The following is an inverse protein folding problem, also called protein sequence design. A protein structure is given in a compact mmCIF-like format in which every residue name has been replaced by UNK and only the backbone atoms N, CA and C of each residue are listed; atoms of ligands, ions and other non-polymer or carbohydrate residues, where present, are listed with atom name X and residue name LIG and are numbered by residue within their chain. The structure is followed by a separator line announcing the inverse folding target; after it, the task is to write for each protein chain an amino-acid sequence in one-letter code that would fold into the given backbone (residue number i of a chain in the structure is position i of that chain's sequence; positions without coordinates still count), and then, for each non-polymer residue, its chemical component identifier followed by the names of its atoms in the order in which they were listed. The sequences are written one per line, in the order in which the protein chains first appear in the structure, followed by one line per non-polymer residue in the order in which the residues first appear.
data_IF_502997444275
#
_entry.id   IF_502997444275
#
_cell.length_a   1.000
_cell.length_b   1.000
_cell.length_c   1.000
_cell.angle_alpha   90.00
_cell.angle_beta   90.00
_cell.angle_gamma   90.00
#
_symmetry.space_group_name_H-M   'P 1'
#
loop_
_entity.id
_entity.type
_entity.pdbx_description
1 polymer ?
#
# COMPACT_ATOMS: atom_id res chain seq x y z
N UNK A 1 -5.55 -91.89 26.16
CA UNK A 1 -4.40 -91.25 26.36
C UNK A 1 -4.78 -89.92 25.99
N UNK A 2 -4.92 -89.09 26.35
CA UNK A 2 -5.15 -87.97 26.25
C UNK A 2 -4.21 -86.86 27.23
N UNK A 3 -3.52 -86.26 26.22
CA UNK A 3 -2.65 -85.54 26.40
C UNK A 3 -2.76 -84.23 27.28
N UNK A 4 -3.53 -83.18 27.82
CA UNK A 4 -3.72 -82.30 28.35
C UNK A 4 -2.99 -81.02 28.15
N UNK A 5 -3.11 -80.22 27.77
CA UNK A 5 -2.34 -79.28 27.32
C UNK A 5 -2.88 -77.77 28.22
N UNK A 6 -1.55 -77.39 29.08
CA UNK A 6 -1.68 -76.67 30.17
C UNK A 6 -2.18 -75.36 29.36
N UNK A 7 -2.91 -74.15 30.14
CA UNK A 7 -2.56 -73.07 29.19
C UNK A 7 -1.70 -72.45 29.59
N UNK A 8 -1.72 -71.31 28.36
CA UNK A 8 -0.46 -70.55 28.00
C UNK A 8 -0.48 -68.72 28.85
N UNK A 9 0.62 -68.85 30.03
CA UNK A 9 0.58 -67.44 31.15
C UNK A 9 -0.39 -66.18 29.87
N UNK A 10 -1.05 -65.47 30.57
CA UNK A 10 -1.58 -64.76 30.50
C UNK A 10 -0.18 -63.17 30.16
N UNK A 11 -0.82 -62.14 29.11
CA UNK A 11 0.20 -60.76 29.01
C UNK A 11 -0.22 -60.42 29.87
N UNK A 12 1.31 -60.29 30.30
CA UNK A 12 1.64 -59.39 31.80
C UNK A 12 1.33 -57.74 30.89
N UNK A 13 0.35 -56.92 31.71
CA UNK A 13 0.37 -55.64 31.49
C UNK A 13 1.20 -54.77 31.47
N UNK A 14 2.04 -54.54 29.87
CA UNK A 14 2.53 -53.40 29.39
C UNK A 14 2.64 -52.31 30.85
N UNK A 15 3.28 -51.34 31.02
CA UNK A 15 3.24 -50.04 31.78
C UNK A 15 3.01 -48.63 30.77
N UNK A 16 1.47 -48.05 30.97
CA UNK A 16 1.21 -47.28 30.03
C UNK A 16 1.73 -45.98 30.27
N UNK A 17 2.76 -45.79 29.40
CA UNK A 17 4.00 -44.56 29.60
C UNK A 17 2.95 -43.03 29.59
N UNK A 18 2.90 -42.75 30.82
CA UNK A 18 1.56 -41.49 30.47
C UNK A 18 2.96 -40.44 30.13
N UNK A 19 2.61 -40.03 29.35
CA UNK A 19 3.22 -38.98 27.91
C UNK A 19 3.25 -37.88 28.93
N UNK A 20 4.81 -37.01 28.70
CA UNK A 20 5.08 -36.34 29.74
C UNK A 20 4.09 -35.51 29.81
N UNK A 21 2.76 -34.68 30.91
CA UNK A 21 2.51 -33.51 30.32
C UNK A 21 2.64 -32.50 29.41
N UNK A 22 2.58 -31.99 28.54
CA UNK A 22 3.24 -30.73 27.13
C UNK A 22 2.41 -29.40 28.08
N UNK A 23 1.76 -29.61 29.33
CA UNK A 23 0.92 -27.72 29.71
C UNK A 23 2.48 -27.36 30.41
N UNK A 24 2.87 -26.23 29.66
CA UNK A 24 3.40 -25.21 29.77
C UNK A 24 2.64 -24.26 30.33
N UNK A 25 2.95 -23.56 31.54
CA UNK A 25 2.24 -22.79 32.20
C UNK A 25 1.95 -21.89 30.82
N UNK A 26 0.68 -21.04 31.33
CA UNK A 26 0.33 -20.32 30.07
C UNK A 26 0.34 -18.60 30.92
N UNK A 27 1.05 -17.53 30.36
CA UNK A 27 0.52 -16.12 30.56
C UNK A 27 -1.05 -15.75 30.45
N UNK A 28 -1.70 -15.31 31.81
CA UNK A 28 -2.92 -15.00 31.73
C UNK A 28 -2.95 -13.49 30.72
N UNK A 29 -4.36 -13.55 30.04
CA UNK A 29 -3.87 -12.64 28.63
C UNK A 29 -3.95 -11.05 28.94
N UNK A 30 -3.83 -10.40 30.22
CA UNK A 30 -4.16 -9.89 30.95
C UNK A 30 -2.39 -9.04 31.40
N UNK A 31 -1.08 -10.48 31.65
CA UNK A 31 -0.34 -10.04 32.04
C UNK A 31 0.95 -8.80 30.50
N UNK A 32 0.77 -9.29 29.54
CA UNK A 32 1.35 -8.85 28.46
C UNK A 32 1.55 -7.02 28.64
N UNK A 33 -0.09 -6.74 29.14
CA UNK A 33 -0.76 -5.48 28.92
C UNK A 33 -0.01 -4.82 30.69
N UNK A 34 -0.08 -5.61 31.47
CA UNK A 34 0.29 -4.86 33.07
C UNK A 34 1.96 -4.72 33.08
N UNK A 35 2.62 -5.76 32.10
CA UNK A 35 4.06 -5.43 31.84
C UNK A 35 4.36 -4.43 31.00
N UNK A 36 3.54 -3.59 30.20
CA UNK A 36 3.77 -2.86 28.94
C UNK A 36 3.39 -1.47 30.42
N UNK A 37 2.23 -1.34 30.86
CA UNK A 37 1.84 -0.08 31.55
C UNK A 37 3.42 -0.47 32.75
N UNK A 38 3.72 -1.57 33.73
CA UNK A 38 4.95 -1.92 34.88
C UNK A 38 6.11 -1.12 33.90
N UNK A 39 6.41 -1.44 32.60
CA UNK A 39 7.85 -1.15 32.22
C UNK A 39 7.47 0.50 31.67
N UNK A 40 6.45 0.80 31.08
CA UNK A 40 6.23 2.61 30.86
C UNK A 40 5.80 3.42 32.76
N UNK A 41 5.74 2.71 33.50
CA UNK A 41 5.23 3.95 34.75
C UNK A 41 7.05 3.48 35.78
N UNK A 42 7.34 2.74 35.22
CA UNK A 42 9.30 2.48 36.23
C UNK A 42 9.80 3.19 35.45
N UNK A 43 10.01 2.94 33.98
CA UNK A 43 10.95 4.05 32.97
C UNK A 43 10.42 5.34 33.38
N UNK A 44 8.84 6.01 33.49
CA UNK A 44 8.72 7.01 33.41
C UNK A 44 9.08 7.67 35.13
N UNK A 45 8.92 7.03 36.00
CA UNK A 45 9.36 7.38 37.45
C UNK A 45 11.02 7.74 37.41
N UNK A 46 12.19 7.11 36.59
CA UNK A 46 13.61 6.96 36.43
C UNK A 46 13.74 8.05 35.98
N UNK A 47 13.33 8.22 34.42
CA UNK A 47 13.33 9.35 33.70
C UNK A 47 12.84 10.93 33.73
N UNK A 48 11.86 10.83 35.10
CA UNK A 48 11.17 12.03 35.87
C UNK A 48 12.21 12.27 37.26
N UNK A 49 13.01 11.70 37.33
CA UNK A 49 13.48 11.79 38.76
C UNK A 49 14.74 11.97 37.93
N UNK A 50 15.90 11.89 36.98
CA UNK A 50 16.82 12.38 36.21
C UNK A 50 16.36 13.44 35.74
N UNK A 51 15.49 14.12 35.13
CA UNK A 51 15.05 15.56 34.62
C UNK A 51 14.46 16.62 35.83
N UNK A 52 14.30 15.85 36.95
CA UNK A 52 14.54 17.03 38.57
C UNK A 52 15.95 16.94 38.26
N UNK A 53 16.37 15.69 38.83
CA UNK A 53 18.22 15.98 39.50
C UNK A 53 18.76 16.64 38.55
N UNK A 54 18.61 16.58 37.28
CA UNK A 54 19.90 17.27 36.49
C UNK A 54 19.27 18.68 35.89
N UNK A 55 18.39 19.39 36.70
CA UNK A 55 17.65 20.45 35.60
C UNK A 55 17.76 20.19 34.42
N UNK A 56 17.13 19.36 34.06
CA UNK A 56 17.16 18.73 32.40
C UNK A 56 15.35 18.69 31.95
N UNK A 57 14.90 18.71 30.96
CA UNK A 57 13.22 18.89 30.35
C UNK A 57 13.74 17.23 30.28
N UNK A 58 12.00 16.38 30.58
CA UNK A 58 11.81 15.20 30.31
C UNK A 58 11.94 15.15 28.84
N UNK A 59 12.66 13.92 28.41
CA UNK A 59 13.01 13.77 27.39
C UNK A 59 11.89 12.29 26.99
N UNK A 60 10.96 12.68 26.69
CA UNK A 60 10.09 11.95 25.66
C UNK A 60 10.31 10.89 24.92
N UNK A 61 11.34 11.24 24.49
CA UNK A 61 11.86 9.77 23.18
C UNK A 61 12.78 9.03 23.75
N UNK A 62 13.71 8.83 24.53
CA UNK A 62 14.51 8.39 25.32
C UNK A 62 13.77 7.75 26.09
N UNK A 63 12.61 8.24 26.80
CA UNK A 63 11.70 7.32 28.03
C UNK A 63 10.93 6.43 27.12
N UNK A 64 10.89 6.67 25.55
CA UNK A 64 9.50 5.64 24.98
C UNK A 64 10.52 4.59 24.49
N UNK A 65 11.63 4.98 24.37
CA UNK A 65 13.14 3.72 23.56
C UNK A 65 13.30 2.76 25.03
N UNK A 66 13.31 3.09 26.00
CA UNK A 66 13.96 2.60 26.96
C UNK A 66 12.34 1.99 27.56
N UNK A 67 11.51 2.50 27.39
CA UNK A 67 10.19 1.59 28.04
C UNK A 67 10.05 0.35 26.89
N UNK A 68 10.20 0.73 25.75
CA UNK A 68 9.90 -0.51 24.87
C UNK A 68 10.99 -1.45 25.05
N UNK A 69 12.17 -1.52 25.12
CA UNK A 69 13.37 -2.12 25.70
C UNK A 69 13.17 -2.96 26.71
N UNK A 70 12.41 -2.69 27.90
CA UNK A 70 12.40 -2.84 29.32
C UNK A 70 11.61 -3.96 29.27
N UNK A 71 10.36 -3.11 28.21
CA UNK A 71 9.07 -4.01 27.70
C UNK A 71 9.75 -5.51 27.39
N UNK A 72 10.42 -5.23 26.29
CA UNK A 72 10.90 -6.49 25.45
C UNK A 72 11.88 -7.46 26.42
N UNK A 73 12.58 -6.95 26.93
CA UNK A 73 13.17 -7.71 27.80
C UNK A 73 12.69 -8.53 29.19
N UNK A 74 11.84 -7.79 29.95
CA UNK A 74 10.89 -8.51 30.53
C UNK A 74 9.38 -9.42 30.05
N UNK A 75 9.11 -8.85 29.09
CA UNK A 75 8.09 -10.06 28.49
C UNK A 75 8.81 -11.71 27.57
N UNK A 76 9.96 -11.73 27.71
CA UNK A 76 11.25 -12.57 27.36
C UNK A 76 11.26 -13.13 28.47
N UNK A 77 11.60 -12.79 28.91
CA UNK A 77 12.15 -13.64 30.32
C UNK A 77 11.06 -14.43 31.03
N UNK A 78 10.22 -13.30 31.43
CA UNK A 78 8.91 -13.96 32.07
C UNK A 78 8.39 -15.31 30.90
N UNK A 79 8.26 -14.86 29.74
CA UNK A 79 7.70 -15.95 29.33
C UNK A 79 8.57 -17.27 28.78
N UNK A 80 9.90 -17.05 28.98
CA UNK A 80 10.57 -18.15 29.13
C UNK A 80 10.64 -18.97 30.47
N UNK A 81 10.28 -18.54 31.23
CA UNK A 81 10.02 -18.91 32.49
C UNK A 81 8.86 -19.51 32.77
N UNK A 82 7.69 -19.14 32.48
CA UNK A 82 6.51 -19.91 32.49
C UNK A 82 6.09 -20.38 31.66
N UNK A 83 6.22 -20.02 30.22
CA UNK A 83 5.80 -20.69 28.76
C UNK A 83 6.88 -21.84 28.41
N UNK A 84 8.03 -21.46 28.44
CA UNK A 84 9.28 -21.94 27.70
C UNK A 84 9.67 -21.19 26.74
N UNK A 85 10.89 -21.52 26.60
CA UNK A 85 11.93 -20.79 25.21
C UNK A 85 11.33 -20.15 24.25
N UNK A 86 10.46 -21.46 23.56
CA UNK A 86 10.08 -21.58 22.27
C UNK A 86 8.83 -20.17 21.94
N UNK A 87 7.91 -20.31 23.43
CA UNK A 87 6.84 -18.94 23.07
C UNK A 87 7.76 -17.46 23.73
N UNK A 88 8.94 -17.67 24.35
CA UNK A 88 9.77 -16.47 24.65
C UNK A 88 10.38 -16.21 23.54
N UNK A 89 10.92 -16.87 22.53
CA UNK A 89 11.47 -16.32 21.29
C UNK A 89 10.46 -15.79 20.09
N UNK A 90 9.09 -16.38 20.70
CA UNK A 90 8.25 -16.01 19.88
C UNK A 90 7.56 -14.81 19.92
N UNK A 91 7.56 -13.84 21.22
CA UNK A 91 7.07 -12.90 21.94
C UNK A 91 8.01 -11.91 21.48
N UNK A 92 9.17 -12.35 21.86
CA UNK A 92 10.28 -11.20 21.00
C UNK A 92 10.65 -10.83 20.34
N UNK A 93 10.52 -11.95 18.85
CA UNK A 93 10.20 -11.44 17.35
C UNK A 93 9.10 -10.75 17.45
N UNK A 94 7.82 -11.50 17.60
CA UNK A 94 6.44 -10.34 17.61
C UNK A 94 6.57 -9.16 18.50
N UNK A 95 7.20 -8.75 19.31
CA UNK A 95 7.76 -7.26 19.92
C UNK A 95 8.56 -6.27 19.70
N UNK A 96 9.57 -6.99 18.57
CA UNK A 96 10.39 -6.68 17.94
C UNK A 96 9.97 -6.24 16.65
N UNK A 97 9.06 -7.04 15.68
CA UNK A 97 7.93 -6.25 14.54
C UNK A 97 7.27 -5.55 14.97
N UNK A 98 6.63 -5.18 16.25
CA UNK A 98 5.71 -4.14 16.55
C UNK A 98 6.12 -2.91 16.97
N UNK A 99 7.36 -3.47 17.62
CA UNK A 99 8.18 -1.96 17.78
C UNK A 99 8.62 -1.52 16.39
N UNK A 100 9.23 -1.98 15.60
CA UNK A 100 9.42 -2.13 14.01
C UNK A 100 8.11 -0.75 13.16
N UNK A 101 7.32 -1.65 13.53
CA UNK A 101 5.79 -1.05 12.63
C UNK A 101 5.47 0.13 13.43
N UNK A 102 5.57 0.34 14.72
CA UNK A 102 5.40 1.71 15.12
C UNK A 102 5.71 2.59 15.27
N UNK A 103 7.47 2.04 15.03
CA UNK A 103 8.35 3.14 14.22
C UNK A 103 8.14 3.87 13.26
N UNK A 104 7.66 2.88 12.65
CA UNK A 104 7.53 2.85 11.17
C UNK A 104 6.06 3.72 10.93
N UNK A 105 5.01 3.79 11.55
CA UNK A 105 4.19 4.37 11.78
C UNK A 105 4.19 5.77 12.23
N UNK A 106 5.36 6.52 13.24
CA UNK A 106 5.10 7.85 13.25
C UNK A 106 5.58 8.88 12.25
N UNK A 107 6.08 8.73 11.52
CA UNK A 107 6.55 9.66 10.72
C UNK A 107 5.12 9.47 9.88
N UNK A 108 4.29 8.52 9.47
CA UNK A 108 3.13 8.71 8.88
C UNK A 108 2.22 9.37 8.77
N UNK A 109 2.14 8.65 10.63
CA UNK A 109 0.62 10.02 11.15
C UNK A 109 1.55 11.49 11.39
N UNK A 110 2.59 11.79 11.47
CA UNK A 110 3.27 12.90 11.56
C UNK A 110 2.89 13.67 10.52
N UNK A 111 3.78 13.00 9.22
CA UNK A 111 3.62 14.14 7.82
C UNK A 111 1.52 14.02 8.01
N UNK A 112 0.98 12.94 7.92
CA UNK A 112 -0.50 13.14 7.87
C UNK A 112 -0.84 14.26 8.24
N UNK A 113 -0.73 14.40 9.99
CA UNK A 113 -1.21 15.39 10.70
C UNK A 113 -0.79 16.63 10.67
N UNK A 114 0.82 16.96 9.76
CA UNK A 114 0.66 18.10 9.19
C UNK A 114 0.11 18.73 8.05
N UNK A 115 -0.09 17.26 7.46
CA UNK A 115 -0.86 17.80 5.87
C UNK A 115 -2.47 18.20 6.76
N UNK A 116 -2.70 18.06 7.59
CA UNK A 116 -4.36 18.27 7.63
C UNK A 116 -4.10 19.72 8.39
N UNK A 117 -3.46 19.81 9.22
CA UNK A 117 -3.33 21.09 10.40
C UNK A 117 -3.24 22.47 9.43
N UNK A 118 -1.78 22.03 8.27
CA UNK A 118 -1.82 22.70 8.07
C UNK A 118 -3.06 23.22 6.16
N UNK A 119 -2.96 22.41 5.94
CA UNK A 119 -3.89 22.07 4.87
C UNK A 119 -5.07 22.32 5.10
N UNK A 120 -6.03 22.55 5.98
CA UNK A 120 -6.96 23.27 6.53
C UNK A 120 -7.33 24.93 6.52
N UNK A 121 -6.31 25.95 6.26
CA UNK A 121 -6.11 26.66 6.71
C UNK A 121 -6.37 27.76 5.61
N UNK A 122 -6.44 27.00 4.19
CA UNK A 122 -7.12 27.13 2.94
C UNK A 122 -8.06 26.32 2.27
N UNK A 123 -8.83 25.48 2.98
CA UNK A 123 -9.68 24.32 2.46
C UNK A 123 -10.79 24.87 1.96
N UNK A 124 -11.05 26.12 1.21
CA UNK A 124 -12.24 27.14 1.01
C UNK A 124 -13.18 26.83 -0.06
N UNK A 125 -14.28 27.27 -0.35
CA UNK A 125 -14.85 27.41 -1.55
C UNK A 125 -14.18 27.71 -2.60
N UNK A 126 -13.24 28.90 -2.57
CA UNK A 126 -12.96 29.55 -3.35
C UNK A 126 -11.11 29.15 -4.03
N UNK A 127 -10.74 27.97 -3.18
CA UNK A 127 -9.71 27.11 -3.77
C UNK A 127 -10.51 25.76 -4.27
N UNK A 128 -11.27 25.40 -3.74
CA UNK A 128 -11.98 24.35 -5.18
C UNK A 128 -12.84 25.20 -6.11
N UNK A 129 -13.18 26.29 -6.45
CA UNK A 129 -13.79 27.10 -7.46
C UNK A 129 -12.76 27.85 -8.27
N UNK A 130 -11.66 27.83 -8.21
CA UNK A 130 -11.16 29.28 -9.00
C UNK A 130 -9.77 28.31 -9.31
N UNK A 131 -8.94 29.22 -10.64
CA UNK A 131 -7.98 28.73 -10.83
C UNK A 131 -6.60 29.77 -10.67
N UNK A 132 -5.72 29.39 -11.02
CA UNK A 132 -4.64 30.43 -10.57
C UNK A 132 -4.52 31.66 -11.53
N UNK A 133 -5.14 31.38 -12.71
CA UNK A 133 -5.07 32.25 -13.80
C UNK A 133 -5.39 33.91 -13.40
N UNK A 134 -4.26 35.09 -13.70
CA UNK A 134 -4.27 36.14 -13.19
C UNK A 134 -4.11 35.92 -11.92
N UNK A 135 -3.70 35.56 -11.18
CA UNK A 135 -3.43 35.66 -9.88
C UNK A 135 -2.44 35.76 -9.54
N UNK A 136 -1.91 36.87 -8.54
CA UNK A 136 -0.75 36.93 -8.06
C UNK A 136 -0.54 37.23 -6.35
N UNK A 137 0.21 36.53 -5.51
CA UNK A 137 0.15 36.89 -3.95
C UNK A 137 -0.78 35.73 -3.81
N UNK A 138 -2.23 36.59 -2.78
CA UNK A 138 -2.97 36.00 -2.62
C UNK A 138 -4.53 35.51 -2.99
N UNK A 139 -5.14 34.76 -2.44
CA UNK A 139 -6.12 33.78 -2.93
C UNK A 139 -6.13 33.09 -4.03
N UNK A 140 -6.59 32.61 -5.51
CA UNK A 140 -6.70 31.46 -6.43
C UNK A 140 -7.30 30.19 -5.96
N UNK A 141 -6.98 29.67 -6.66
CA UNK A 141 -7.29 28.26 -6.11
C UNK A 141 -6.88 26.81 -6.84
N UNK A 142 -7.20 25.70 -6.55
CA UNK A 142 -6.48 24.10 -7.37
C UNK A 142 -7.72 23.91 -8.42
N UNK A 143 -8.60 24.24 -8.66
CA UNK A 143 -9.55 23.86 -9.60
C UNK A 143 -8.77 22.95 -11.20
N UNK A 144 -7.97 23.62 -11.41
CA UNK A 144 -7.39 23.26 -12.64
C UNK A 144 -6.50 22.16 -12.28
N UNK A 145 -5.19 21.61 -10.89
CA UNK A 145 -5.02 21.35 -10.93
C UNK A 145 -5.57 19.75 -10.15
N UNK A 146 -6.52 19.94 -9.83
CA UNK A 146 -7.71 18.74 -9.19
C UNK A 146 -8.03 18.18 -10.39
N UNK A 147 -8.50 19.05 -11.80
CA UNK A 147 -8.96 17.94 -13.08
C UNK A 147 -8.13 17.77 -13.95
N UNK A 148 -6.53 18.38 -13.58
CA UNK A 148 -5.67 17.60 -14.86
C UNK A 148 -4.93 16.40 -13.83
N UNK A 149 -5.16 16.51 -12.47
CA UNK A 149 -4.76 15.19 -11.50
C UNK A 149 -6.14 14.07 -12.13
N UNK A 150 -7.26 14.27 -12.10
CA UNK A 150 -8.50 13.32 -12.23
C UNK A 150 -8.39 12.82 -13.92
N UNK A 151 -7.98 13.72 -14.71
CA UNK A 151 -7.96 13.33 -16.19
C UNK A 151 -7.28 12.94 -16.68
N UNK A 152 -5.64 12.98 -16.06
CA UNK A 152 -4.45 12.31 -16.63
C UNK A 152 -4.49 11.06 -15.84
N UNK A 153 -5.04 10.39 -14.88
CA UNK A 153 -4.94 9.63 -14.07
C UNK A 153 -6.15 8.48 -14.59
N UNK A 154 -7.32 9.21 -14.77
CA UNK A 154 -8.02 8.70 -15.33
C UNK A 154 -7.55 7.91 -16.86
N UNK A 155 -7.27 8.36 -17.54
CA UNK A 155 -6.60 8.22 -19.12
C UNK A 155 -5.82 7.00 -18.75
N UNK A 156 -4.68 7.42 -17.67
CA UNK A 156 -3.19 6.40 -17.75
C UNK A 156 -4.24 5.27 -17.16
N UNK A 157 -5.19 4.86 -16.25
CA UNK A 157 -5.92 3.97 -15.98
C UNK A 157 -6.25 3.03 -17.16
N UNK A 158 -7.48 4.08 -17.82
CA UNK A 158 -7.81 3.22 -19.38
C UNK A 158 -6.80 2.49 -19.68
N UNK A 159 -5.73 3.50 -20.18
CA UNK A 159 -4.88 2.45 -21.34
C UNK A 159 -4.10 1.24 -19.99
N UNK A 160 -3.72 1.45 -18.75
CA UNK A 160 -2.70 0.60 -18.34
C UNK A 160 -3.39 -0.61 -17.77
N UNK A 161 -5.10 -0.58 -17.18
CA UNK A 161 -5.96 -1.63 -16.86
C UNK A 161 -5.92 -3.10 -17.57
N UNK A 162 -6.87 -2.55 -19.25
CA UNK A 162 -6.78 -3.41 -20.14
C UNK A 162 -5.66 -4.39 -20.12
N UNK A 163 -4.47 -3.56 -20.45
CA UNK A 163 -3.04 -3.99 -21.25
C UNK A 163 -2.33 -4.93 -19.86
N UNK A 164 -2.85 -4.62 -18.28
CA UNK A 164 -2.38 -5.15 -17.38
C UNK A 164 -3.19 -6.81 -17.27
N UNK A 165 -4.21 -6.37 -17.26
CA UNK A 165 -5.27 -7.49 -17.00
C UNK A 165 -5.24 -8.41 -17.88
N UNK A 166 -4.65 -8.13 -19.73
CA UNK A 166 -5.04 -9.16 -20.65
C UNK A 166 -3.71 -9.57 -20.36
N UNK A 167 -2.58 -8.90 -20.13
CA UNK A 167 -1.00 -9.38 -19.72
C UNK A 167 -1.10 -10.96 -19.01
N UNK A 168 -1.41 -10.52 -17.42
CA UNK A 168 -1.99 -11.29 -16.49
C UNK A 168 -2.55 -12.39 -16.53
N UNK A 169 -3.63 -12.10 -17.54
CA UNK A 169 -4.31 -13.52 -17.83
C UNK A 169 -3.24 -14.35 -18.85
N UNK A 170 -2.55 -13.77 -19.68
CA UNK A 170 -2.01 -14.79 -20.30
C UNK A 170 -0.54 -15.18 -20.18
N UNK A 171 -0.35 -14.46 -18.85
CA UNK A 171 1.07 -15.00 -18.25
C UNK A 171 0.38 -15.86 -17.64
N UNK A 172 -0.80 -16.05 -16.86
CA UNK A 172 -1.40 -17.34 -15.83
C UNK A 172 -1.51 -18.29 -16.49
N UNK A 173 -2.89 -18.40 -17.83
CA UNK A 173 -3.63 -19.04 -18.10
C UNK A 173 -3.43 -19.73 -19.63
N UNK A 174 -2.40 -19.02 -20.25
CA UNK A 174 -1.82 -19.29 -21.72
C UNK A 174 -0.33 -19.70 -21.49
N UNK A 175 0.50 -18.90 -21.05
CA UNK A 175 1.77 -18.33 -20.86
C UNK A 175 2.59 -19.75 -20.28
N UNK A 176 2.28 -20.34 -19.64
CA UNK A 176 2.70 -21.91 -18.74
C UNK A 176 3.69 -22.37 -19.85
N UNK A 177 4.98 -22.78 -19.26
CA UNK A 177 6.11 -22.76 -20.31
C UNK A 177 6.72 -22.30 -21.48
N UNK A 178 6.21 -21.33 -21.93
CA UNK A 178 6.33 -20.81 -23.07
C UNK A 178 7.23 -19.29 -23.25
N UNK A 179 8.49 -19.57 -23.85
CA UNK A 179 9.46 -18.45 -24.39
C UNK A 179 8.75 -17.03 -24.33
N UNK A 180 7.64 -16.68 -24.84
CA UNK A 180 7.18 -15.55 -25.07
C UNK A 180 6.55 -14.73 -23.55
N UNK A 181 6.26 -16.04 -23.02
CA UNK A 181 5.78 -15.27 -21.55
C UNK A 181 6.94 -15.22 -20.36
N UNK A 182 8.16 -15.97 -20.55
CA UNK A 182 9.49 -15.46 -19.55
C UNK A 182 9.75 -13.91 -20.60
N UNK A 183 9.57 -14.07 -21.15
CA UNK A 183 9.65 -12.46 -22.03
C UNK A 183 9.62 -11.57 -21.88
N UNK A 184 7.45 -11.81 -21.46
CA UNK A 184 6.98 -10.41 -20.84
C UNK A 184 7.80 -10.32 -19.56
N UNK A 185 7.82 -11.62 -18.49
CA UNK A 185 7.67 -11.44 -17.16
C UNK A 185 8.87 -10.27 -17.14
N UNK A 186 10.48 -11.11 -17.60
CA UNK A 186 11.22 -10.02 -17.51
C UNK A 186 11.05 -8.29 -18.03
N UNK A 187 10.26 -8.07 -19.11
CA UNK A 187 10.01 -7.07 -19.65
C UNK A 187 9.16 -6.42 -18.05
N UNK A 188 8.06 -7.26 -17.30
CA UNK A 188 7.31 -6.22 -16.69
C UNK A 188 8.26 -6.30 -15.33
N UNK A 189 9.11 -7.34 -15.17
CA UNK A 189 10.04 -7.32 -13.90
C UNK A 189 11.28 -5.85 -14.08
N UNK A 190 11.67 -5.68 -15.05
CA UNK A 190 12.29 -4.12 -15.86
C UNK A 190 11.64 -3.02 -15.48
N UNK A 191 10.52 -3.21 -16.17
CA UNK A 191 9.52 -1.98 -16.14
C UNK A 191 9.45 -1.41 -14.66
N UNK A 192 9.25 -2.60 -13.48
CA UNK A 192 8.91 -2.39 -12.10
C UNK A 192 9.98 -1.80 -11.67
N UNK A 193 11.44 -1.76 -12.30
CA UNK A 193 12.46 -1.04 -11.38
C UNK A 193 13.35 0.27 -12.28
N UNK A 194 12.03 0.76 -12.80
CA UNK A 194 12.45 2.28 -13.84
C UNK A 194 12.29 3.12 -13.30
N UNK A 195 12.77 3.98 -12.67
CA UNK A 195 12.67 5.40 -11.73
C UNK A 195 11.95 6.37 -12.85
N UNK A 196 10.95 6.80 -12.09
CA UNK A 196 9.89 7.54 -12.15
C UNK A 196 9.78 8.63 -13.71
N UNK A 197 11.07 9.36 -13.15
CA UNK A 197 11.51 10.67 -14.08
C UNK A 197 12.03 9.85 -15.54
N UNK A 198 12.08 8.55 -15.21
CA UNK A 198 12.72 8.20 -16.92
C UNK A 198 11.91 7.65 -17.87
N UNK A 199 10.68 7.49 -16.94
CA UNK A 199 9.33 6.94 -17.87
C UNK A 199 8.52 8.22 -18.50
N UNK A 200 8.68 9.63 -17.38
CA UNK A 200 8.27 10.97 -18.45
C UNK A 200 9.39 11.37 -19.30
N UNK A 201 10.88 10.73 -19.02
CA UNK A 201 11.55 11.50 -20.39
C UNK A 201 11.61 10.35 -21.38
N UNK A 202 11.33 9.32 -21.55
CA UNK A 202 10.73 8.28 -22.49
C UNK A 202 9.92 8.52 -22.89
N UNK A 203 8.44 8.98 -22.40
CA UNK A 203 7.28 9.37 -22.62
C UNK A 203 7.21 10.85 -23.47
N UNK A 204 8.29 11.71 -23.02
CA UNK A 204 8.94 13.32 -23.63
C UNK A 204 9.43 12.61 -24.96
N UNK A 205 10.41 12.34 -24.82
CA UNK A 205 10.46 11.88 -26.19
C UNK A 205 10.28 11.27 -27.18
N UNK A 206 9.36 10.38 -26.93
CA UNK A 206 8.60 9.63 -27.89
C UNK A 206 7.78 10.70 -28.82
N UNK A 207 7.08 11.89 -27.75
CA UNK A 207 6.17 12.70 -28.59
C UNK A 207 6.50 13.87 -29.14
N UNK A 208 8.20 14.23 -28.42
CA UNK A 208 9.08 15.21 -28.91
C UNK A 208 9.10 14.45 -30.62
N UNK A 209 9.60 12.94 -30.62
CA UNK A 209 9.84 12.72 -32.32
C UNK A 209 8.69 12.98 -33.05
N UNK A 210 7.72 12.91 -33.00
CA UNK A 210 6.60 13.03 -33.82
C UNK A 210 5.59 14.65 -33.91
N UNK A 211 5.72 15.01 -32.62
CA UNK A 211 5.15 16.56 -32.44
C UNK A 211 6.30 17.53 -32.61
N UNK A 212 7.34 17.43 -32.52
CA UNK A 212 8.44 18.25 -32.15
C UNK A 212 9.11 18.94 -30.62
N UNK A 213 10.38 19.21 -30.23
CA UNK A 213 10.67 19.81 -29.42
C UNK A 213 9.45 20.76 -28.48
N UNK A 214 9.49 20.30 -27.21
CA UNK A 214 9.01 21.65 -26.29
C UNK A 214 7.44 21.38 -26.21
N UNK A 215 6.99 20.57 -26.86
CA UNK A 215 5.48 20.06 -26.64
C UNK A 215 5.53 19.66 -25.58
N UNK A 216 4.30 20.13 -24.55
CA UNK A 216 3.88 19.17 -23.31
C UNK A 216 2.18 19.17 -23.29
N UNK A 217 1.41 18.18 -23.05
CA UNK A 217 0.38 17.94 -23.38
C UNK A 217 0.17 16.54 -22.16
N UNK A 218 -1.38 16.83 -21.68
CA UNK A 218 -1.84 16.00 -20.46
C UNK A 218 -1.64 14.38 -20.83
N UNK A 219 -2.04 13.90 -22.30
CA UNK A 219 -2.08 12.51 -22.52
C UNK A 219 -0.27 12.30 -22.65
N UNK A 220 0.52 12.85 -22.80
CA UNK A 220 2.13 12.30 -22.23
C UNK A 220 2.16 12.51 -21.20
N UNK A 221 1.63 12.90 -19.88
CA UNK A 221 1.30 12.41 -18.88
C UNK A 221 0.65 11.47 -18.35
N UNK A 222 -0.38 10.90 -19.07
CA UNK A 222 -1.39 9.74 -18.94
C UNK A 222 -0.46 8.39 -19.70
N UNK A 223 0.47 8.51 -20.65
CA UNK A 223 1.39 7.73 -20.92
C UNK A 223 2.75 7.60 -19.87
N UNK A 224 3.42 8.37 -19.75
CA UNK A 224 4.51 8.28 -18.66
C UNK A 224 3.49 7.38 -17.39
N UNK A 225 2.30 7.28 -16.79
CA UNK A 225 2.05 6.83 -15.77
C UNK A 225 0.90 5.95 -16.10
N UNK A 226 0.97 5.62 -17.71
CA UNK A 226 0.33 4.13 -17.85
C UNK A 226 1.64 3.20 -18.27
N UNK A 227 2.96 3.61 -18.22
CA UNK A 227 4.38 2.98 -17.73
C UNK A 227 4.85 2.84 -16.87
N UNK A 228 4.25 3.57 -15.84
CA UNK A 228 4.51 3.14 -14.26
C UNK A 228 3.18 1.98 -13.66
N UNK A 229 2.33 1.96 -14.81
CA UNK A 229 1.31 2.13 -13.75
C UNK A 229 0.99 -0.12 -14.41
N UNK A 230 0.92 -0.38 -15.56
CA UNK A 230 1.34 -1.33 -16.29
C UNK A 230 1.52 -2.70 -15.29
N UNK A 231 3.22 -2.66 -14.66
CA UNK A 231 3.85 -3.82 -14.29
C UNK A 231 3.29 -3.97 -13.05
N UNK A 232 2.74 -2.94 -12.39
CA UNK A 232 1.95 -3.04 -11.41
C UNK A 232 0.69 -3.98 -11.09
N UNK A 233 -0.31 -3.56 -12.16
CA UNK A 233 -1.69 -4.35 -12.45
C UNK A 233 -1.53 -5.85 -12.91
N UNK A 234 -0.21 -5.73 -13.99
CA UNK A 234 0.50 -7.10 -13.69
C UNK A 234 0.67 -8.03 -12.69
N UNK A 235 1.57 -7.63 -11.80
CA UNK A 235 1.81 -8.66 -10.94
C UNK A 235 1.26 -8.66 -9.88
N UNK A 236 -0.01 -7.98 -9.58
CA UNK A 236 -1.22 -7.89 -8.69
C UNK A 236 -2.22 -8.83 -9.23
N UNK A 237 -2.47 -8.80 -10.58
CA UNK A 237 -3.65 -9.33 -11.28
C UNK A 237 -3.12 -10.48 -11.49
N UNK A 238 -1.75 -11.25 -11.75
CA UNK A 238 -1.01 -12.47 -11.80
C UNK A 238 -1.18 -12.82 -10.33
N UNK A 239 -0.56 -12.82 -9.45
CA UNK A 239 -0.86 -13.18 -7.75
C UNK A 239 -2.54 -13.24 -7.39
N UNK A 240 -3.50 -12.29 -7.81
CA UNK A 240 -4.85 -13.09 -7.47
C UNK A 240 -5.46 -13.96 -8.35
N UNK A 241 -5.13 -14.64 -9.81
CA UNK A 241 -5.19 -15.43 -10.83
C UNK A 241 -4.90 -16.36 -10.25
N UNK A 242 -3.33 -16.71 -9.97
CA UNK A 242 -2.88 -17.82 -9.58
C UNK A 242 -3.31 -18.33 -8.06
N UNK A 243 -4.12 -17.53 -7.32
CA UNK A 243 -4.86 -17.75 -5.95
C UNK A 243 -5.98 -18.64 -6.35
N UNK A 244 -6.62 -18.88 -7.23
CA UNK A 244 -7.90 -19.62 -7.89
C UNK A 244 -7.80 -20.72 -7.93
N UNK A 245 -8.43 -21.34 -7.47
CA UNK A 245 -7.86 -23.04 -7.57
C UNK A 245 -8.10 -24.01 -8.60
N UNK A 246 -7.30 -24.73 -8.65
CA UNK A 246 -7.70 -25.50 -9.93
C UNK A 246 -8.64 -26.51 -10.23
N UNK A 247 -9.37 -26.74 -9.03
CA UNK A 247 -10.23 -27.32 -8.79
C UNK A 247 -11.43 -26.99 -9.93
N UNK A 248 -11.39 -25.62 -9.63
CA UNK A 248 -12.65 -24.59 -10.46
C UNK A 248 -12.19 -24.73 -11.33
N UNK A 249 -11.06 -24.72 -12.39
CA UNK A 249 -11.15 -24.84 -13.96
C UNK A 249 -11.24 -26.31 -14.21
N UNK A 250 -10.84 -26.99 -13.27
CA UNK A 250 -10.71 -28.69 -13.60
C UNK A 250 -12.56 -28.98 -14.09
N UNK A 251 -13.26 -28.63 -12.60
CA UNK A 251 -14.66 -28.92 -12.79
C UNK A 251 -15.38 -28.38 -13.72
N UNK A 252 -14.91 -26.64 -14.89
CA UNK A 252 -15.68 -26.52 -16.14
C UNK A 252 -15.00 -26.87 -17.09
N UNK A 253 -13.83 -27.47 -17.34
CA UNK A 253 -13.73 -28.36 -18.26
C UNK A 253 -14.30 -29.29 -18.26
N UNK A 254 -14.03 -30.42 -17.36
CA UNK A 254 -15.23 -31.28 -17.21
C UNK A 254 -16.61 -31.20 -18.02
N UNK A 255 -17.26 -30.56 -17.70
CA UNK A 255 -18.66 -30.05 -18.31
C UNK A 255 -18.66 -29.40 -19.78
N UNK A 256 -17.08 -29.47 -20.29
CA UNK A 256 -17.11 -29.18 -21.61
C UNK A 256 -17.06 -27.89 -22.00
N UNK A 257 -16.89 -27.02 -20.86
CA UNK A 257 -16.41 -25.19 -21.09
C UNK A 257 -15.09 -24.97 -21.84
N UNK A 258 -15.62 -24.23 -22.72
CA UNK A 258 -14.12 -23.66 -22.98
C UNK A 258 -13.43 -22.98 -22.76
N UNK A 259 -12.06 -23.22 -22.37
CA UNK A 259 -11.43 -22.48 -21.88
C UNK A 259 -11.15 -20.75 -21.79
N UNK A 260 -11.24 -20.00 -22.28
CA UNK A 260 -11.64 -18.75 -22.45
C UNK A 260 -13.20 -18.25 -21.85
N UNK A 261 -13.94 -19.25 -21.69
CA UNK A 261 -15.10 -19.05 -21.53
C UNK A 261 -14.90 -19.30 -19.56
N UNK A 262 -14.21 -20.12 -19.31
CA UNK A 262 -13.75 -20.70 -17.87
C UNK A 262 -13.23 -19.86 -16.82
N UNK A 263 -12.13 -18.99 -18.44
CA UNK A 263 -11.60 -17.68 -17.55
C UNK A 263 -12.52 -16.37 -17.38
N UNK A 264 -13.30 -16.07 -17.98
CA UNK A 264 -14.24 -14.98 -17.77
C UNK A 264 -15.82 -15.15 -16.82
N UNK A 265 -16.16 -16.38 -16.76
CA UNK A 265 -17.04 -16.92 -15.90
C UNK A 265 -16.80 -17.32 -14.39
N UNK A 266 -15.76 -18.07 -14.29
CA UNK A 266 -15.23 -18.65 -13.25
C UNK A 266 -13.79 -18.15 -13.01
N UNK A 267 -12.77 -18.06 -13.03
CA UNK A 267 -11.69 -17.48 -13.14
C UNK A 267 -11.95 -16.02 -12.83
N UNK A 268 -11.75 -15.11 -13.54
CA UNK A 268 -12.50 -13.67 -13.04
C UNK A 268 -13.36 -13.28 -12.27
N UNK A 269 -13.91 -13.64 -11.84
CA UNK A 269 -15.34 -13.63 -10.61
C UNK A 269 -14.67 -14.14 -9.49
N UNK A 270 -14.20 -14.92 -9.46
CA UNK A 270 -13.17 -15.45 -8.41
C UNK A 270 -12.41 -14.42 -7.98
N UNK A 271 -11.21 -14.33 -8.75
CA UNK A 271 -10.09 -13.19 -8.51
C UNK A 271 -10.33 -11.94 -8.22
N UNK A 272 -11.85 -10.96 -8.73
CA UNK A 272 -12.40 -9.74 -8.99
C UNK A 272 -12.19 -8.96 -7.46
N UNK A 273 -12.48 -9.53 -6.91
CA UNK A 273 -12.20 -8.35 -5.55
C UNK A 273 -10.39 -8.31 -4.97
N UNK A 274 -9.87 -9.20 -5.34
CA UNK A 274 -8.47 -9.23 -5.38
C UNK A 274 -7.72 -8.13 -6.47
N UNK A 275 -8.15 -8.33 -8.18
CA UNK A 275 -7.89 -7.55 -8.76
C UNK A 275 -8.54 -6.35 -8.52
N UNK A 276 -9.22 -6.28 -8.12
CA UNK A 276 -9.29 -4.41 -7.94
C UNK A 276 -8.66 -4.29 -7.31
N UNK A 277 -8.61 -4.67 -5.99
CA UNK A 277 -7.42 -3.94 -5.17
C UNK A 277 -6.17 -3.68 -5.14
N UNK A 278 -5.62 -4.94 -6.32
CA UNK A 278 -4.58 -4.31 -6.97
C UNK A 278 -4.56 -3.32 -8.06
N UNK A 279 -5.78 -2.88 -8.83
CA UNK A 279 -5.93 -1.82 -9.42
C UNK A 279 -6.09 -0.78 -8.77
N UNK A 280 -6.58 -0.54 -8.05
CA UNK A 280 -6.57 0.54 -6.73
C UNK A 280 -5.34 0.68 -6.44
N UNK A 281 -4.58 0.10 -5.95
CA UNK A 281 -3.09 0.15 -5.31
C UNK A 281 -2.29 0.79 -6.54
N UNK A 282 -2.57 0.34 -7.56
CA UNK A 282 -1.76 1.21 -8.88
C UNK A 282 -2.05 2.63 -9.15
N UNK A 283 -3.44 2.72 -9.25
CA UNK A 283 -4.04 4.21 -9.24
C UNK A 283 -3.44 4.92 -8.29
N UNK A 284 -3.25 4.72 -6.85
CA UNK A 284 -2.76 5.10 -5.73
C UNK A 284 -1.65 5.96 -5.93
N UNK A 285 -0.62 4.86 -6.45
CA UNK A 285 0.84 4.79 -6.50
C UNK A 285 1.02 6.13 -7.29
N UNK A 286 0.20 6.05 -8.43
CA UNK A 286 0.54 6.58 -9.46
C UNK A 286 -0.14 8.13 -9.23
N UNK A 287 -0.93 8.23 -8.70
CA UNK A 287 -2.02 9.54 -8.81
C UNK A 287 -1.19 10.77 -8.52
N UNK A 288 -0.11 10.64 -7.12
CA UNK A 288 1.08 10.95 -6.38
C UNK A 288 2.32 11.50 -7.04
N UNK A 289 2.30 11.33 -8.22
CA UNK A 289 3.63 11.27 -9.04
C UNK A 289 3.70 12.70 -9.44
N UNK A 290 5.26 13.47 -9.15
CA UNK A 290 5.28 14.63 -9.82
C UNK A 290 6.38 14.83 -10.81
N UNK A 291 7.62 13.98 -10.37
CA UNK A 291 8.43 14.05 -11.52
C UNK A 291 8.14 13.87 -13.11
N UNK A 292 7.58 12.58 -13.45
CA UNK A 292 6.80 12.25 -14.86
C UNK A 292 6.17 13.65 -15.36
N UNK A 293 5.27 14.18 -14.78
CA UNK A 293 4.01 14.83 -14.27
C UNK A 293 4.91 16.39 -15.07
N UNK A 294 6.01 16.60 -14.38
CA UNK A 294 6.59 18.12 -14.25
C UNK A 294 7.23 18.16 -15.76
N UNK A 295 7.64 17.12 -16.44
CA UNK A 295 8.25 16.98 -17.50
C UNK A 295 7.32 17.18 -18.65
N UNK A 296 6.52 15.66 -18.78
CA UNK A 296 5.42 15.53 -19.37
C UNK A 296 4.05 16.62 -19.84
N UNK A 297 3.77 16.82 -19.19
CA UNK A 297 1.95 17.39 -18.90
C UNK A 297 2.61 19.05 -18.58
N UNK A 298 3.70 19.40 -17.62
CA UNK A 298 4.10 21.05 -17.41
C UNK A 298 3.22 21.28 -16.55
N UNK A 299 3.12 22.42 -16.21
CA UNK A 299 2.55 23.53 -15.31
C UNK A 299 1.64 24.65 -16.01
N UNK A 300 0.14 24.90 -15.83
CA UNK A 300 -0.11 25.79 -16.15
C UNK A 300 -1.19 26.59 -14.58
N UNK A 301 -1.49 28.08 -15.12
CA UNK A 301 -2.64 28.13 -14.19
C UNK A 301 -3.96 28.27 -14.61
N UNK A 302 -4.17 28.27 -15.60
CA UNK A 302 -5.55 27.60 -16.37
C UNK A 302 -6.10 26.76 -16.28
N UNK A 303 -7.50 26.77 -15.97
CA UNK A 303 -8.12 25.51 -16.66
C UNK A 303 -7.76 25.11 -17.70
N UNK A 304 -7.30 23.57 -18.58
CA UNK A 304 -7.56 22.90 -19.08
C UNK A 304 -7.84 21.85 -18.91
N UNK A 305 -9.18 21.32 -19.95
CA UNK A 305 -10.06 20.06 -19.91
C UNK A 305 -9.59 18.78 -20.85
N UNK A 306 -8.70 19.28 -21.93
CA UNK A 306 -8.04 18.95 -23.15
C UNK A 306 -7.08 18.36 -23.20
N UNK A 307 -6.92 17.03 -22.74
CA UNK A 307 -5.60 15.97 -22.95
C UNK A 307 -4.77 15.96 -24.10
N UNK A 308 -4.99 16.71 -25.18
CA UNK A 308 -4.69 16.43 -26.43
C UNK A 308 -3.77 17.94 -27.07
N UNK A 309 -4.43 19.32 -25.87
CA UNK A 309 -3.78 20.44 -26.01
C UNK A 309 -4.02 20.92 -25.07
N UNK A 310 -2.50 21.62 -25.21
CA UNK A 310 -1.94 22.44 -24.12
C UNK A 310 -1.58 22.32 -23.17
N UNK A 311 -0.56 22.62 -21.88
CA UNK A 311 -0.26 22.22 -20.61
C UNK A 311 -1.13 21.45 -20.04
N UNK A 312 -0.96 21.17 -18.97
CA UNK A 312 -2.09 20.47 -18.27
C UNK A 312 -1.19 20.36 -16.57
N UNK A 313 -1.91 21.48 -15.32
CA UNK A 313 -1.49 20.88 -14.02
C UNK A 313 -1.99 19.95 -13.90
N UNK A 314 -1.23 19.14 -12.46
CA UNK A 314 -1.82 18.17 -11.56
C UNK A 314 -1.67 18.81 -10.12
N UNK A 315 -2.30 17.89 -9.05
CA UNK A 315 -1.54 18.35 -7.95
C UNK A 315 -0.54 18.24 -7.21
N UNK A 316 -0.01 16.74 -7.44
CA UNK A 316 1.58 17.17 -6.85
C UNK A 316 2.20 17.98 -7.13
N UNK A 317 2.24 18.61 -8.72
CA UNK A 317 2.89 19.23 -9.70
C UNK A 317 2.82 20.97 -9.14
N UNK A 318 1.43 20.88 -8.88
CA UNK A 318 1.01 22.26 -8.22
C UNK A 318 1.35 22.59 -6.86
N UNK A 319 1.43 21.34 -6.16
CA UNK A 319 1.86 21.36 -5.09
C UNK A 319 3.77 21.70 -4.68
N UNK A 320 4.07 21.25 -5.42
CA UNK A 320 5.83 21.13 -5.71
C UNK A 320 5.67 22.93 -6.25
N UNK A 321 5.13 23.38 -6.93
CA UNK A 321 5.38 24.53 -7.88
C UNK A 321 5.16 25.76 -6.84
N UNK A 322 4.11 26.03 -5.68
CA UNK A 322 3.69 26.79 -5.02
C UNK A 322 4.61 26.65 -3.90
N UNK A 323 5.05 25.93 -3.13
CA UNK A 323 5.69 25.11 -2.44
C UNK A 323 7.50 25.99 -3.03
N UNK A 324 7.84 25.72 -3.93
CA UNK A 324 9.06 25.66 -4.32
C UNK A 324 9.58 27.58 -5.34
N UNK A 325 7.96 27.84 -5.50
CA UNK A 325 8.27 29.30 -6.06
C UNK A 325 7.40 29.91 -5.26
N UNK A 326 7.41 30.43 -4.22
CA UNK A 326 7.09 31.45 -3.44
C UNK A 326 7.06 33.06 -3.69
N UNK A 327 5.93 33.29 -4.05
CA UNK A 327 5.64 34.77 -4.44
C UNK A 327 5.67 35.67 -2.90
N UNK A 328 5.37 37.08 -3.44
CA UNK A 328 4.84 38.05 -2.02
C UNK A 328 3.19 38.12 -1.87
N UNK A 329 2.71 37.47 -0.77
CA UNK A 329 3.40 36.94 0.40
C UNK A 329 3.53 35.74 0.44
N UNK A 330 4.58 35.08 1.14
CA UNK A 330 5.01 33.64 0.99
C UNK A 330 4.17 32.37 1.58
N UNK A 331 3.14 33.20 2.45
CA UNK A 331 2.28 32.34 3.55
C UNK A 331 1.19 31.86 2.52
N UNK A 332 0.70 32.57 1.17
CA UNK A 332 -0.08 32.49 0.67
C UNK A 332 0.32 31.05 -0.11
N UNK A 333 1.48 30.74 -0.93
CA UNK A 333 1.68 29.96 -1.32
C UNK A 333 1.84 28.96 -0.83
N UNK A 334 1.99 28.90 0.10
CA UNK A 334 2.74 27.31 1.14
C UNK A 334 1.03 27.04 1.81
N UNK A 335 0.16 27.66 1.98
CA UNK A 335 -1.12 27.59 2.51
C UNK A 335 -1.47 26.91 1.35
N UNK A 336 -1.66 27.47 0.10
CA UNK A 336 -1.88 26.69 -1.22
C UNK A 336 -1.48 25.57 -1.60
N UNK A 337 -0.09 25.12 -1.28
CA UNK A 337 0.71 24.29 -1.60
C UNK A 337 0.01 23.23 -0.89
N UNK A 338 -0.39 23.14 0.82
CA UNK A 338 -0.81 22.96 1.95
C UNK A 338 -1.98 22.08 1.58
N UNK A 339 -3.15 22.90 1.45
CA UNK A 339 -4.60 22.69 0.53
C UNK A 339 -4.57 21.41 -0.15
N UNK A 340 -3.31 21.69 -1.72
CA UNK A 340 -3.27 20.79 -2.23
C UNK A 340 -2.70 19.50 -2.18
N UNK A 341 -1.72 19.39 -1.27
CA UNK A 341 -1.78 18.06 -0.52
C UNK A 341 -2.72 17.40 -0.05
N UNK A 342 -3.02 18.21 0.57
CA UNK A 342 -5.12 17.30 1.67
C UNK A 342 -5.54 16.81 0.67
N UNK A 343 -5.92 17.75 -0.55
CA UNK A 343 -6.99 17.67 -1.61
C UNK A 343 -6.60 16.08 -1.79
N UNK A 344 -5.20 16.15 -2.51
CA UNK A 344 -5.12 14.49 -2.90
C UNK A 344 -4.96 13.92 -1.92
N UNK A 345 -5.01 14.09 -0.77
CA UNK A 345 -4.78 12.78 0.13
C UNK A 345 -6.52 12.26 0.22
N UNK A 346 -7.28 13.74 0.14
CA UNK A 346 -8.16 12.98 0.45
C UNK A 346 -8.94 12.09 -0.80
N UNK A 347 -8.79 12.60 -2.24
CA UNK A 347 -9.07 11.60 -3.98
C UNK A 347 -8.80 10.73 -3.25
N UNK A 348 -7.18 10.42 -2.92
CA UNK A 348 -7.23 9.03 -2.99
C UNK A 348 -7.92 8.04 -1.86
N UNK A 349 -8.48 8.48 -0.56
CA UNK A 349 -9.31 8.53 -0.12
C UNK A 349 -10.45 7.79 -0.38
N UNK A 350 -11.31 8.73 -1.02
CA UNK A 350 -12.17 8.88 -1.86
C UNK A 350 -12.34 7.34 -2.66
N UNK A 351 -11.15 7.44 -3.69
CA UNK A 351 -10.86 6.30 -4.86
C UNK A 351 -10.68 5.00 -3.97
N UNK A 352 -9.98 4.67 -3.20
CA UNK A 352 -10.01 3.75 -2.23
C UNK A 352 -11.10 3.18 -2.00
N UNK A 353 -11.84 4.30 -0.92
CA UNK A 353 -13.25 3.78 -0.44
C UNK A 353 -14.01 3.31 -1.41
N UNK A 354 -13.98 4.50 -3.26
CA UNK A 354 -15.13 3.61 -3.82
C UNK A 354 -14.85 2.34 -4.46
N UNK A 355 -13.50 2.21 -4.53
CA UNK A 355 -13.17 0.66 -5.16
C UNK A 355 -13.08 -0.23 -3.93
N UNK A 356 -13.18 -0.12 -2.71
CA UNK A 356 -13.96 -0.99 -1.80
C UNK A 356 -15.03 -1.39 -1.71
N UNK A 357 -15.84 -0.76 -1.83
CA UNK A 357 -17.29 -0.59 -2.18
C UNK A 357 -17.73 -1.85 -3.60
N UNK A 358 -16.94 -1.10 -4.32
CA UNK A 358 -17.07 -1.97 -5.63
C UNK A 358 -16.52 -2.97 -5.65
N UNK A 359 -15.33 -3.69 -4.87
CA UNK A 359 -14.91 -4.83 -4.60
C UNK A 359 -16.01 -5.74 -3.78
N UNK A 360 -16.72 -5.39 -2.84
CA UNK A 360 -17.69 -5.56 -1.93
C UNK A 360 -18.90 -5.74 -2.72
N UNK A 361 -18.78 -5.36 -3.52
CA UNK A 361 -20.37 -5.66 -4.61
C UNK A 361 -20.22 -7.00 -5.62
N UNK A 362 -18.87 -7.19 -5.90
CA UNK A 362 -18.62 -8.11 -6.59
C UNK A 362 -18.24 -8.97 -6.41
N UNK A 363 -17.75 -9.16 -5.36
CA UNK A 363 -17.51 -10.38 -4.34
C UNK A 363 -18.21 -11.71 -4.40
N UNK A 364 -17.98 -12.72 -4.92
CA UNK A 364 -18.84 -13.90 -4.86
C UNK A 364 -19.10 -13.87 -3.30
N UNK A 365 -20.18 -14.12 -3.30
CA UNK A 365 -21.36 -14.60 -2.03
C UNK A 365 -20.50 -16.11 -1.70
N UNK A 366 -19.45 -16.15 -0.92
CA UNK A 366 -19.17 -17.37 -0.35
C UNK A 366 -20.44 -18.06 0.73
N UNK A 367 -21.08 -18.96 0.66
CA UNK A 367 -22.27 -19.30 1.07
C UNK A 367 -21.43 -20.02 2.10
N UNK A 368 -21.54 -19.91 3.29
CA UNK A 368 -21.54 -20.72 4.74
C UNK A 368 -22.47 -21.41 4.75
#
# INVERSE_FOLDING_TARGET
MTIATAPAPSPTPTPVRTAPRLTSGHLKRWMPWALLGASIVLTGLVFALVAVAGDTGFDLTGWLVVSAIVYLVLITLISGLVEGRRKAVDRFITGIVTIAFLIAMIPLVSVAWTVIANGLARFDALFFSSSMRNVVGEGGGAVHAIWGTLLITLAAAIISIPIGLMTSIYLVEYGEGKRIARGITFLVDVMTGIPSIVAGLFAYALFALFLGPGIRLGIMGSIALAVLMIPVVVRSSEEMLRLVPNELREASYALGVPKWLTIVKVVLPTAIAGITTGVMLSISRVIGETAPLLITAGFTDSLNLNLFDGRMQTLPVFTYTQYMNQGIPPEAYVDRAWAAALTLIIIVMVLNLVARLIAKLFAPKTGR
#
